data_IF_264076293671
#
_entry.id   IF_264076293671
#
_cell.length_a   1.000
_cell.length_b   1.000
_cell.length_c   1.000
_cell.angle_alpha   90.00
_cell.angle_beta   90.00
_cell.angle_gamma   90.00
#
_symmetry.space_group_name_H-M   'P 1'
#
loop_
_entity.id
_entity.type
_entity.pdbx_description
1 polymer ?
#
# COMPACT_ATOMS: atom_id res chain seq x y z
N UNK A 1 25.83 15.74 1.06
CA UNK A 1 25.78 14.43 2.24
C UNK A 1 25.65 16.02 3.70
N UNK A 2 23.82 16.09 3.90
CA UNK A 2 23.91 16.96 5.22
C UNK A 2 23.51 16.01 6.42
N UNK A 3 24.93 16.56 6.62
CA UNK A 3 25.38 16.25 8.36
C UNK A 3 24.31 17.11 9.32
N UNK A 4 23.34 16.32 9.59
CA UNK A 4 22.29 16.85 10.58
C UNK A 4 22.98 16.48 11.95
N UNK A 5 23.82 17.24 12.26
CA UNK A 5 24.37 16.95 14.08
C UNK A 5 23.09 17.00 15.00
N UNK A 6 22.81 15.82 15.46
CA UNK A 6 22.25 14.97 16.38
C UNK A 6 22.52 15.96 17.86
N UNK A 7 21.73 17.01 18.17
CA UNK A 7 21.19 17.76 18.67
C UNK A 7 20.26 16.86 19.76
N UNK A 8 20.48 16.34 20.84
CA UNK A 8 19.40 15.68 21.59
C UNK A 8 17.93 16.03 21.22
N UNK A 9 16.84 15.95 20.91
CA UNK A 9 15.50 16.26 20.32
C UNK A 9 14.74 15.96 21.06
N UNK A 10 15.04 15.34 21.78
CA UNK A 10 13.86 14.63 23.13
C UNK A 10 13.75 14.96 24.55
N UNK A 11 12.53 15.64 24.90
CA UNK A 11 12.36 16.28 26.38
C UNK A 11 12.85 15.12 27.05
N UNK A 12 12.98 14.15 27.07
CA UNK A 12 13.27 13.18 28.36
C UNK A 12 14.32 12.53 27.89
N UNK A 13 16.11 12.71 28.19
CA UNK A 13 16.85 12.42 27.70
C UNK A 13 17.09 10.67 28.17
N UNK A 14 16.63 10.72 29.56
CA UNK A 14 16.72 9.12 29.55
C UNK A 14 15.97 7.72 28.61
N UNK A 15 15.21 8.15 28.00
CA UNK A 15 14.57 7.40 26.83
C UNK A 15 15.09 7.67 25.41
N UNK A 16 16.26 8.15 25.62
CA UNK A 16 17.14 8.38 23.96
C UNK A 16 17.26 7.04 23.36
N UNK A 17 17.64 5.73 24.58
CA UNK A 17 17.74 4.54 24.03
C UNK A 17 16.43 3.77 23.36
N UNK A 18 15.55 3.98 24.04
CA UNK A 18 14.31 3.63 23.44
C UNK A 18 13.80 4.21 22.63
N UNK A 19 13.94 5.38 22.08
CA UNK A 19 13.38 6.34 21.31
C UNK A 19 14.33 5.73 19.20
N UNK A 20 15.64 5.48 19.70
CA UNK A 20 16.07 5.37 18.65
C UNK A 20 16.05 4.01 18.38
N UNK A 21 15.30 2.82 19.28
CA UNK A 21 15.14 1.53 18.46
C UNK A 21 13.56 1.87 17.76
N UNK A 22 13.04 2.26 18.65
CA UNK A 22 11.44 3.24 18.03
C UNK A 22 11.54 3.29 16.65
N UNK A 23 12.69 4.48 16.17
CA UNK A 23 12.74 4.76 15.18
C UNK A 23 13.26 4.27 13.97
N UNK A 24 13.84 3.26 14.52
CA UNK A 24 14.45 2.37 13.40
C UNK A 24 13.58 1.16 13.25
N UNK A 25 11.85 1.34 14.33
CA UNK A 25 11.45 0.06 13.51
C UNK A 25 10.19 0.67 13.08
N UNK A 26 9.59 2.27 13.22
CA UNK A 26 8.53 2.75 12.83
C UNK A 26 8.39 2.64 11.17
N UNK A 27 9.57 2.71 10.44
CA UNK A 27 9.40 2.30 8.49
C UNK A 27 9.08 0.91 8.44
N UNK A 28 10.27 0.19 9.25
CA UNK A 28 9.83 -1.59 8.88
C UNK A 28 8.11 -1.84 8.96
N UNK A 29 7.44 -1.29 10.26
CA UNK A 29 6.04 -1.81 10.75
C UNK A 29 5.84 -0.26 9.72
N UNK A 30 5.24 0.26 9.26
CA UNK A 30 4.85 1.05 8.28
C UNK A 30 4.30 0.24 7.13
N UNK A 31 5.93 -0.29 6.49
CA UNK A 31 5.85 -0.77 5.06
C UNK A 31 5.24 -2.47 5.26
N UNK A 32 5.31 -3.10 6.37
CA UNK A 32 4.78 -4.17 7.10
C UNK A 32 3.31 -4.08 6.83
N UNK A 33 2.99 -3.33 7.38
CA UNK A 33 1.20 -3.12 7.72
C UNK A 33 0.74 -2.50 6.37
N UNK A 34 1.36 -1.84 5.64
CA UNK A 34 0.43 -1.49 4.67
C UNK A 34 0.54 -2.46 3.70
N UNK A 35 1.68 -3.48 3.11
CA UNK A 35 1.67 -4.55 2.69
C UNK A 35 0.44 -5.44 2.76
N UNK A 36 1.02 -6.34 4.58
CA UNK A 36 -0.16 -7.05 4.58
C UNK A 36 -1.90 -6.47 4.17
N UNK A 37 -1.78 -5.39 4.25
CA UNK A 37 -3.16 -4.69 4.09
C UNK A 37 -3.79 -5.15 2.21
N UNK A 38 -2.83 -4.78 1.95
CA UNK A 38 -2.95 -5.31 0.12
C UNK A 38 -3.16 -6.91 0.38
N UNK A 39 -2.55 -7.84 1.04
CA UNK A 39 -3.07 -9.05 0.40
C UNK A 39 -4.08 -10.16 0.37
N UNK A 40 -5.10 -9.54 1.85
CA UNK A 40 -6.72 -9.97 1.41
C UNK A 40 -7.29 -9.58 0.01
N UNK A 41 -6.98 -8.58 -0.33
CA UNK A 41 -7.45 -7.51 -1.43
C UNK A 41 -7.26 -8.50 -2.68
N UNK A 42 -5.88 -9.14 -2.62
CA UNK A 42 -5.59 -9.94 -3.93
C UNK A 42 -5.87 -11.46 -3.86
N UNK A 43 -6.15 -12.25 -2.32
CA UNK A 43 -6.33 -12.96 -2.23
C UNK A 43 -7.47 -13.67 -2.52
N UNK A 44 -8.53 -12.33 -2.01
CA UNK A 44 -10.07 -12.46 -2.83
C UNK A 44 -10.79 -12.21 -4.06
N UNK A 45 -9.23 -11.74 -4.74
CA UNK A 45 -9.72 -11.85 -6.16
C UNK A 45 -9.07 -13.39 -6.86
N UNK A 46 -7.84 -14.03 -6.44
CA UNK A 46 -7.34 -14.87 -7.21
C UNK A 46 -8.00 -16.15 -6.67
N UNK A 47 -8.16 -15.99 -5.69
CA UNK A 47 -8.25 -17.50 -4.79
C UNK A 47 -9.85 -18.27 -4.45
N UNK A 48 -10.97 -16.46 -4.31
CA UNK A 48 -12.04 -16.81 -4.11
C UNK A 48 -12.60 -17.16 -5.43
N UNK A 49 -13.82 -18.10 -5.02
CA UNK A 49 -14.29 -19.05 -6.56
C UNK A 49 -14.96 -17.88 -7.11
N UNK A 50 -15.12 -17.38 -8.13
CA UNK A 50 -15.55 -16.80 -8.86
C UNK A 50 -14.58 -15.34 -8.93
N UNK A 51 -14.06 -14.86 -7.97
CA UNK A 51 -13.14 -14.20 -7.77
C UNK A 51 -12.88 -12.92 -9.07
N UNK A 52 -11.86 -13.44 -9.72
CA UNK A 52 -11.73 -12.90 -11.15
C UNK A 52 -12.89 -12.52 -12.16
N UNK A 53 -13.44 -13.41 -12.60
CA UNK A 53 -14.85 -13.05 -13.04
C UNK A 53 -15.29 -11.98 -12.73
N UNK A 54 -15.74 -11.93 -11.40
CA UNK A 54 -16.38 -10.56 -10.61
C UNK A 54 -15.65 -9.59 -10.85
N UNK A 55 -14.51 -9.28 -10.44
CA UNK A 55 -13.73 -8.22 -10.85
C UNK A 55 -13.59 -7.82 -12.14
N UNK A 56 -13.17 -8.78 -13.28
CA UNK A 56 -13.44 -8.21 -14.67
C UNK A 56 -14.96 -8.01 -14.91
N UNK A 57 -15.90 -8.43 -14.21
CA UNK A 57 -17.54 -7.56 -14.57
C UNK A 57 -17.58 -6.18 -14.04
N UNK A 58 -16.97 -6.29 -12.98
CA UNK A 58 -16.95 -5.01 -12.60
C UNK A 58 -15.64 -3.81 -13.61
N UNK A 59 -15.01 -4.57 -13.64
CA UNK A 59 -13.89 -3.31 -14.60
C UNK A 59 -14.51 -3.11 -15.65
N UNK A 60 -15.50 -4.07 -16.49
CA UNK A 60 -16.41 -3.62 -17.64
C UNK A 60 -16.75 -2.68 -17.12
N UNK A 61 -17.74 -3.05 -16.36
CA UNK A 61 -19.12 -2.09 -15.84
C UNK A 61 -18.41 -0.39 -15.97
N UNK A 62 -17.03 -0.55 -15.44
CA UNK A 62 -16.55 1.29 -15.39
C UNK A 62 -15.73 0.93 -16.58
N UNK A 63 -15.32 0.56 -17.84
CA UNK A 63 -15.12 0.98 -18.80
C UNK A 63 -13.55 0.72 -18.64
N UNK A 64 -13.07 -0.37 -17.81
CA UNK A 64 -11.15 -0.49 -18.19
C UNK A 64 -11.42 -2.14 -19.03
N UNK A 65 -10.98 -2.24 -19.84
CA UNK A 65 -11.04 -2.73 -20.90
C UNK A 65 -8.87 -3.35 -20.93
N UNK A 66 -8.71 -4.23 -21.63
CA UNK A 66 -9.16 -5.47 -21.36
C UNK A 66 -9.45 -6.11 -19.96
N UNK A 67 -10.75 -6.10 -19.56
CA UNK A 67 -11.10 -6.32 -17.87
C UNK A 67 -10.57 -7.44 -17.74
N UNK A 68 -10.50 -8.55 -17.74
CA UNK A 68 -10.26 -9.94 -17.62
C UNK A 68 -8.59 -9.83 -17.45
N UNK A 69 -7.66 -8.97 -18.08
CA UNK A 69 -6.69 -8.96 -17.97
C UNK A 69 -6.11 -8.34 -17.06
N UNK A 70 -6.61 -6.83 -16.95
CA UNK A 70 -6.74 -6.09 -15.45
C UNK A 70 -7.09 -6.83 -14.00
N UNK A 71 -7.52 -7.98 -14.19
CA UNK A 71 -8.42 -8.43 -13.45
C UNK A 71 -7.54 -9.09 -12.76
N UNK A 72 -6.84 -9.93 -13.94
CA UNK A 72 -5.59 -10.84 -13.26
C UNK A 72 -4.47 -9.58 -12.75
N UNK A 73 -3.95 -8.87 -13.06
CA UNK A 73 -2.87 -7.68 -12.96
C UNK A 73 -3.18 -7.61 -11.56
N UNK A 74 -4.54 -6.61 -11.74
CA UNK A 74 -4.68 -5.94 -10.00
C UNK A 74 -4.35 -7.17 -8.55
N UNK A 75 -5.50 -8.72 -9.14
CA UNK A 75 -5.04 -9.34 -7.93
C UNK A 75 -3.44 -9.94 -7.58
N UNK A 76 -3.09 -10.35 -8.66
CA UNK A 76 -1.39 -10.41 -8.73
C UNK A 76 -0.65 -9.50 -7.89
N UNK A 77 -0.71 -8.32 -8.63
CA UNK A 77 -0.26 -7.33 -7.43
C UNK A 77 -0.36 -6.85 -6.29
N UNK A 78 -1.50 -6.72 -5.93
CA UNK A 78 -2.23 -6.75 -4.66
C UNK A 78 -1.99 -7.98 -3.43
N UNK A 79 -1.71 -9.31 -4.22
CA UNK A 79 -1.38 -10.22 -3.49
C UNK A 79 -0.01 -10.60 -3.26
N UNK A 80 1.01 -10.88 -4.55
CA UNK A 80 2.03 -11.17 -4.60
C UNK A 80 3.26 -9.59 -4.16
N UNK A 81 2.56 -8.39 -4.81
CA UNK A 81 3.27 -7.03 -4.26
C UNK A 81 2.87 -6.55 -3.09
N UNK A 82 1.61 -7.09 -2.11
CA UNK A 82 1.59 -6.88 -1.01
C UNK A 82 2.44 -7.55 0.00
N UNK A 83 2.72 -8.97 -0.44
CA UNK A 83 3.86 -10.08 0.29
C UNK A 83 5.33 -9.21 -0.02
N UNK A 84 5.68 -8.69 -1.03
CA UNK A 84 6.83 -8.13 -1.59
C UNK A 84 7.05 -6.89 -0.76
N UNK A 85 6.28 -6.03 -0.68
CA UNK A 85 6.48 -4.70 0.16
C UNK A 85 6.64 -5.33 1.59
N UNK A 86 5.23 -6.14 1.88
CA UNK A 86 5.47 -6.10 3.44
C UNK A 86 6.83 -6.97 3.88
N UNK A 87 7.76 -7.77 3.42
CA UNK A 87 8.87 -8.05 3.97
C UNK A 87 10.24 -6.84 3.31
N UNK A 88 10.37 -6.23 2.21
CA UNK A 88 10.48 -5.11 1.80
C UNK A 88 11.56 -6.44 0.50
N UNK A 89 11.19 -7.25 -0.45
CA UNK A 89 11.58 -7.43 -1.35
C UNK A 89 11.05 -6.90 -2.76
N UNK A 90 11.96 -5.75 -3.63
CA UNK A 90 11.80 -5.13 -4.85
C UNK A 90 10.68 -4.32 -4.51
N UNK A 91 10.49 -3.59 -3.00
CA UNK A 91 9.76 -2.84 -2.54
C UNK A 91 9.28 -1.71 -3.25
N UNK A 92 10.06 -1.06 -4.48
CA UNK A 92 9.48 0.11 -4.83
C UNK A 92 9.11 -0.13 -6.30
N UNK A 93 9.17 -1.36 -6.64
CA UNK A 93 8.64 -2.03 -7.97
C UNK A 93 7.17 -1.97 -7.90
N UNK A 94 7.13 -2.82 -6.79
CA UNK A 94 5.67 -3.53 -6.45
C UNK A 94 4.61 -1.82 -5.55
N UNK A 95 5.11 -0.92 -5.10
CA UNK A 95 4.55 0.44 -4.12
C UNK A 95 4.44 0.91 -5.65
N UNK A 96 4.98 1.07 -6.74
CA UNK A 96 4.16 2.07 -7.97
C UNK A 96 3.30 1.55 -8.47
N UNK A 97 3.38 -0.09 -8.54
CA UNK A 97 2.26 -0.53 -9.07
C UNK A 97 1.05 -0.46 -8.48
N UNK A 98 1.33 -0.52 -6.79
CA UNK A 98 0.55 -0.25 -6.01
C UNK A 98 -0.58 0.87 -5.85
N UNK A 99 0.60 1.78 -6.29
CA UNK A 99 -0.34 3.13 -6.53
C UNK A 99 -0.98 3.59 -7.00
N UNK A 100 -0.68 3.16 -8.82
CA UNK A 100 -1.92 3.00 -9.73
C UNK A 100 -2.92 2.40 -9.65
N UNK A 101 -2.94 1.40 -8.64
CA UNK A 101 -4.60 0.46 -8.54
C UNK A 101 -4.99 1.21 -7.45
N UNK A 102 -4.16 1.39 -6.42
CA UNK A 102 -5.14 2.54 -5.20
C UNK A 102 -5.56 4.07 -5.61
N UNK A 103 -4.51 4.49 -7.04
CA UNK A 103 -5.39 5.76 -7.64
C UNK A 103 -6.44 5.63 -8.92
N UNK A 104 -6.70 4.44 -9.11
CA UNK A 104 -8.10 3.81 -9.52
C UNK A 104 -9.25 3.72 -8.63
N UNK A 105 -8.71 2.82 -7.85
CA UNK A 105 -9.78 2.89 -6.25
C UNK A 105 -10.15 4.23 -6.20
N UNK A 106 -9.26 4.96 -5.97
CA UNK A 106 -9.56 6.34 -5.25
C UNK A 106 -10.46 6.97 -5.93
N UNK A 107 -9.79 7.55 -7.63
CA UNK A 107 -10.43 8.71 -8.11
C UNK A 107 -11.23 8.30 -8.91
N UNK A 108 -11.74 6.26 -9.56
CA UNK A 108 -12.48 6.11 -10.42
C UNK A 108 -13.49 5.19 -9.63
N UNK A 109 -13.25 4.62 -8.29
CA UNK A 109 -13.84 3.74 -7.68
C UNK A 109 -14.94 4.06 -6.71
N UNK A 110 -14.50 5.00 -5.79
CA UNK A 110 -14.60 5.54 -4.85
C UNK A 110 -15.01 7.13 -4.63
N UNK A 111 -14.15 7.98 -5.58
CA UNK A 111 -14.77 9.15 -5.38
C UNK A 111 -15.82 9.76 -5.35
N UNK A 112 -16.78 8.82 -6.30
CA UNK A 112 -18.66 9.42 -6.16
C UNK A 112 -19.28 9.07 -4.91
N UNK A 113 -18.53 8.41 -3.93
CA UNK A 113 -19.20 8.36 -2.39
C UNK A 113 -18.85 8.91 -1.72
N UNK A 114 -17.84 10.02 -2.19
CA UNK A 114 -17.34 11.06 -1.22
C UNK A 114 -16.41 10.73 -0.24
N UNK A 115 -15.97 11.18 0.73
CA UNK A 115 -14.90 10.96 1.49
C UNK A 115 -14.47 9.75 2.22
N UNK A 116 -15.89 9.89 3.36
CA UNK A 116 -15.76 8.45 4.89
C UNK A 116 -16.14 7.07 4.11
N UNK A 117 -15.65 6.55 3.97
CA UNK A 117 -15.05 4.89 4.23
C UNK A 117 -16.51 4.41 4.37
N UNK A 118 -17.19 4.81 5.25
CA UNK A 118 -18.64 3.75 5.92
C UNK A 118 -19.84 4.28 4.80
N UNK A 119 -19.35 5.38 3.81
CA UNK A 119 -20.20 4.87 2.59
C UNK A 119 -19.60 4.54 1.25
N UNK A 120 -18.96 3.83 1.55
CA UNK A 120 -17.48 3.03 0.71
C UNK A 120 -16.86 4.63 -0.18
N UNK A 121 -16.86 5.53 0.54
CA UNK A 121 -16.10 6.67 -0.14
C UNK A 121 -14.39 6.29 0.07
N UNK A 122 -13.54 7.61 -0.38
CA UNK A 122 -11.94 7.30 -0.99
C UNK A 122 -11.38 6.94 0.10
N UNK A 123 -11.57 7.59 1.22
CA UNK A 123 -10.49 7.72 2.43
C UNK A 123 -9.73 6.78 2.92
N UNK A 124 -9.78 5.59 2.43
CA UNK A 124 -8.95 4.12 2.63
C UNK A 124 -8.01 3.84 1.62
N UNK A 125 -8.56 4.15 0.28
CA UNK A 125 -7.48 3.76 -0.72
C UNK A 125 -6.39 5.35 -1.11
N UNK A 126 -6.94 6.35 -0.86
CA UNK A 126 -5.81 7.13 -0.91
C UNK A 126 -4.83 7.42 0.38
N UNK A 127 -5.66 7.49 1.75
CA UNK A 127 -4.76 6.91 2.93
C UNK A 127 -3.45 5.56 2.28
N UNK A 128 -4.31 4.44 2.00
CA UNK A 128 -3.26 3.59 1.71
C UNK A 128 -1.94 4.24 0.52
N UNK A 129 -2.75 4.97 -0.66
CA UNK A 129 -1.90 5.05 -1.90
C UNK A 129 -0.89 6.29 -1.42
N UNK A 130 -0.96 7.24 -0.61
CA UNK A 130 -0.26 8.16 0.39
C UNK A 130 1.11 7.73 1.34
N UNK A 131 0.77 6.57 2.01
CA UNK A 131 1.76 5.65 2.51
C UNK A 131 2.63 4.84 1.38
N UNK A 132 2.01 3.97 0.20
CA UNK A 132 2.61 3.26 -0.52
C UNK A 132 3.95 4.41 -1.46
N UNK A 133 3.03 5.72 -1.86
CA UNK A 133 4.27 7.36 -2.02
C UNK A 133 5.23 6.97 -1.16
N UNK A 134 4.82 7.05 0.11
CA UNK A 134 6.29 7.11 1.37
C UNK A 134 7.13 5.83 1.07
N UNK A 135 6.44 4.72 0.95
CA UNK A 135 7.31 3.75 0.84
C UNK A 135 8.41 3.65 -0.24
N UNK A 136 7.51 4.22 -1.66
CA UNK A 136 8.51 4.08 -2.77
C UNK A 136 9.44 4.88 -2.89
N UNK A 137 9.76 6.43 -2.38
CA UNK A 137 10.74 7.25 -1.98
C UNK A 137 11.63 6.40 -1.21
N UNK A 138 11.16 6.07 0.00
CA UNK A 138 11.94 5.27 0.90
C UNK A 138 12.79 3.61 0.71
N UNK A 139 12.16 2.79 -0.42
CA UNK A 139 12.73 1.76 -0.42
C UNK A 139 12.34 0.61 0.44
N UNK A 140 13.17 -0.79 0.62
CA UNK A 140 12.99 -1.42 1.44
C UNK A 140 13.25 -1.32 2.89
N UNK A 141 14.35 0.05 2.46
CA UNK A 141 14.71 0.71 4.14
C UNK A 141 15.82 -0.83 4.40
N UNK A 142 16.44 -0.33 5.94
CA UNK A 142 17.29 -1.12 6.46
C UNK A 142 17.36 -2.55 6.95
N UNK A 143 15.97 -2.82 6.66
CA UNK A 143 15.67 -4.70 7.07
C UNK A 143 15.16 -4.85 5.54
N UNK A 144 15.73 -5.01 4.62
CA UNK A 144 15.54 -5.61 3.05
C UNK A 144 16.61 -6.68 2.46
#
# INVERSE_FOLDING_TARGET
MIQVTRRSRYFFRKLDPLYEILDALAYPLIRLVVGIMMIPHGYGKLFNDGGIERTAKFFSSISIEPSIFFAWYVGIVEFAGGICVAIGFLTRIFSVQLIGILFVATFVVHFQNGFLWINGGYEYPLMWMLIMIAVTFKGGGPIS
#
